data_IF_277913211849
#
_entry.id   IF_277913211849
#
_cell.length_a   1.000
_cell.length_b   1.000
_cell.length_c   1.000
_cell.angle_alpha   90.00
_cell.angle_beta   90.00
_cell.angle_gamma   90.00
#
_symmetry.space_group_name_H-M   'P 1'
#
loop_
_entity.id
_entity.type
_entity.pdbx_description
1 polymer ?
#
# COMPACT_ATOMS: atom_id res chain seq x y z
N UNK A 1 -44.44 -11.37 -34.19
CA UNK A 1 -44.17 -11.98 -34.21
C UNK A 1 -42.88 -11.49 -33.14
N UNK A 2 -41.83 -10.45 -33.89
CA UNK A 2 -40.85 -10.49 -33.17
C UNK A 2 -40.55 -9.21 -32.66
N UNK A 3 -41.10 -8.36 -32.93
CA UNK A 3 -41.68 -7.20 -32.03
C UNK A 3 -42.37 -7.95 -30.37
N UNK A 4 -42.85 -9.05 -30.52
CA UNK A 4 -43.34 -9.81 -29.05
C UNK A 4 -42.31 -10.66 -28.41
N UNK A 5 -40.99 -10.84 -29.08
CA UNK A 5 -40.22 -11.29 -28.48
C UNK A 5 -39.13 -10.22 -27.71
N UNK A 6 -39.14 -8.95 -27.80
CA UNK A 6 -38.11 -7.98 -28.02
C UNK A 6 -38.84 -7.40 -26.80
N UNK A 7 -40.20 -7.24 -26.87
CA UNK A 7 -40.63 -6.63 -25.44
C UNK A 7 -40.93 -7.75 -24.13
N UNK A 8 -40.62 -9.42 -24.47
CA UNK A 8 -40.62 -9.68 -23.19
C UNK A 8 -38.84 -9.72 -22.90
N UNK A 9 -37.53 -9.81 -23.69
CA UNK A 9 -36.63 -9.84 -23.07
C UNK A 9 -36.17 -8.33 -22.51
N UNK A 10 -36.92 -7.61 -22.90
CA UNK A 10 -36.72 -5.69 -21.92
C UNK A 10 -37.38 -6.13 -20.97
N UNK A 11 -38.57 -6.35 -20.78
CA UNK A 11 -39.11 -6.95 -19.42
C UNK A 11 -38.47 -7.92 -18.39
N UNK A 12 -38.13 -8.72 -19.00
CA UNK A 12 -37.28 -9.66 -18.21
C UNK A 12 -35.95 -9.00 -17.69
N UNK A 13 -35.07 -8.01 -18.74
CA UNK A 13 -34.12 -7.37 -17.86
C UNK A 13 -34.47 -6.64 -17.03
N UNK A 14 -35.29 -5.74 -17.01
CA UNK A 14 -36.02 -4.73 -16.36
C UNK A 14 -36.52 -5.81 -15.39
N UNK A 15 -36.89 -6.59 -15.01
CA UNK A 15 -37.41 -7.05 -13.74
C UNK A 15 -36.48 -7.78 -12.92
N UNK A 16 -35.03 -8.41 -13.62
CA UNK A 16 -33.58 -8.60 -13.28
C UNK A 16 -32.88 -7.35 -12.44
N UNK A 17 -33.15 -6.40 -13.39
CA UNK A 17 -32.17 -4.92 -12.37
C UNK A 17 -33.02 -4.39 -11.77
N UNK A 18 -34.68 -5.16 -11.37
CA UNK A 18 -35.21 -4.56 -10.22
C UNK A 18 -35.46 -5.34 -9.13
N UNK A 19 -34.97 -6.64 -9.03
CA UNK A 19 -34.29 -7.71 -8.28
C UNK A 19 -32.82 -7.11 -7.57
N UNK A 20 -32.11 -7.00 -8.97
CA UNK A 20 -30.77 -6.57 -8.10
C UNK A 20 -30.71 -5.70 -7.31
N UNK A 21 -31.86 -4.66 -8.16
CA UNK A 21 -31.33 -3.00 -6.94
C UNK A 21 -32.03 -3.04 -5.73
N UNK A 22 -33.37 -4.24 -5.75
CA UNK A 22 -34.01 -4.46 -4.27
C UNK A 22 -32.80 -5.18 -3.69
N UNK A 23 -32.43 -6.75 -3.88
CA UNK A 23 -31.18 -7.00 -3.36
C UNK A 23 -30.32 -5.93 -2.72
N UNK A 24 -29.53 -5.22 -3.99
CA UNK A 24 -28.59 -4.01 -3.19
C UNK A 24 -29.27 -3.47 -1.97
N UNK A 25 -30.52 -2.87 -2.36
CA UNK A 25 -31.01 -1.84 -1.16
C UNK A 25 -31.07 -2.73 -0.19
N UNK A 26 -31.40 -3.73 0.10
CA UNK A 26 -31.57 -4.51 1.64
C UNK A 26 -30.45 -5.25 1.79
N UNK A 27 -29.04 -5.58 1.08
CA UNK A 27 -28.28 -5.32 1.87
C UNK A 27 -27.51 -4.17 2.13
N UNK A 28 -27.64 -3.09 1.83
CA UNK A 28 -27.22 -2.01 2.44
C UNK A 28 -28.25 -1.33 4.31
N UNK A 29 -29.03 -1.70 4.13
CA UNK A 29 -30.22 -1.57 5.25
C UNK A 29 -29.63 -2.51 6.18
N UNK A 30 -29.17 -3.82 5.58
CA UNK A 30 -28.64 -4.62 6.64
C UNK A 30 -27.10 -4.71 6.79
N UNK A 31 -26.28 -3.72 6.12
CA UNK A 31 -25.06 -3.42 6.33
C UNK A 31 -24.30 -3.23 7.71
N UNK A 32 -23.39 -4.04 8.01
CA UNK A 32 -23.12 -3.50 9.76
C UNK A 32 -22.40 -2.33 9.66
N UNK A 33 -22.74 -1.81 10.73
CA UNK A 33 -22.41 -0.24 11.07
C UNK A 33 -20.61 -0.13 11.03
N UNK A 34 -19.84 0.28 9.87
CA UNK A 34 -18.45 0.53 10.02
C UNK A 34 -17.77 0.85 11.18
N UNK A 35 -18.01 1.71 11.80
CA UNK A 35 -17.19 2.30 13.21
C UNK A 35 -18.01 1.75 14.08
N UNK A 36 -19.15 0.71 14.20
CA UNK A 36 -19.11 -0.29 15.24
C UNK A 36 -17.84 -1.10 15.75
N UNK A 37 -17.25 -1.40 17.04
CA UNK A 37 -16.57 -2.25 17.47
C UNK A 37 -17.13 -3.72 17.49
N UNK A 38 -18.50 -3.76 17.29
CA UNK A 38 -19.16 -5.39 17.04
C UNK A 38 -19.59 -5.13 15.88
N UNK A 39 -19.33 -4.66 15.36
CA UNK A 39 -19.46 -4.81 13.19
C UNK A 39 -18.29 -4.58 12.72
N UNK A 40 -17.49 -3.84 11.48
CA UNK A 40 -16.76 -4.23 10.93
C UNK A 40 -15.29 -2.99 11.34
N UNK A 41 -15.54 -2.49 12.74
CA UNK A 41 -14.58 -1.44 12.99
C UNK A 41 -13.12 -2.34 13.61
N UNK A 42 -13.22 -3.62 13.56
CA UNK A 42 -12.17 -4.33 14.53
C UNK A 42 -11.03 -4.88 12.98
N UNK A 43 -11.85 -5.57 11.64
CA UNK A 43 -10.99 -5.35 10.43
C UNK A 43 -10.99 -3.94 9.76
N UNK A 44 -11.18 -3.18 9.63
CA UNK A 44 -10.99 -1.52 9.60
C UNK A 44 -9.53 -1.16 10.17
N UNK A 45 -9.57 -1.41 11.45
CA UNK A 45 -8.65 -1.06 12.08
C UNK A 45 -7.54 -2.10 12.30
N UNK A 46 -7.72 -3.14 11.99
CA UNK A 46 -6.64 -4.05 11.51
C UNK A 46 -6.08 -3.74 10.18
N UNK A 47 -6.83 -3.58 9.27
CA UNK A 47 -6.44 -3.23 7.84
C UNK A 47 -5.54 -2.33 7.70
N UNK A 48 -6.50 -0.96 8.36
CA UNK A 48 -5.66 0.43 8.56
C UNK A 48 -3.89 0.00 8.86
N UNK A 49 -3.55 -0.56 10.08
CA UNK A 49 -2.58 -0.97 11.01
C UNK A 49 -2.07 -1.76 9.92
N UNK A 50 -2.07 -2.96 9.44
CA UNK A 50 -1.52 -3.74 8.45
C UNK A 50 -0.62 -2.09 7.19
N UNK A 51 -1.71 -1.92 6.81
CA UNK A 51 -1.23 -0.55 5.73
C UNK A 51 -0.24 0.62 6.69
N UNK A 52 -0.56 0.47 7.38
CA UNK A 52 0.47 2.02 8.28
C UNK A 52 1.71 0.43 8.21
N UNK A 53 2.05 -0.37 8.99
CA UNK A 53 2.58 -1.15 8.83
C UNK A 53 3.81 -1.17 7.70
N UNK A 54 3.24 -1.29 6.19
CA UNK A 54 3.68 -1.44 5.02
C UNK A 54 4.10 0.26 4.56
N UNK A 55 3.62 0.77 4.75
CA UNK A 55 3.98 2.51 4.80
C UNK A 55 5.34 2.66 5.34
N UNK A 56 5.87 2.34 6.62
CA UNK A 56 6.93 2.49 7.27
C UNK A 56 8.20 2.34 6.17
N UNK A 57 8.64 0.67 5.80
CA UNK A 57 9.44 0.59 4.67
C UNK A 57 9.73 1.35 3.45
N UNK A 58 8.16 2.11 3.40
CA UNK A 58 8.30 2.79 2.09
C UNK A 58 8.62 4.62 1.94
N UNK A 59 8.42 4.93 3.18
CA UNK A 59 9.04 6.31 3.98
C UNK A 59 10.20 5.79 3.83
N UNK A 60 10.85 5.00 4.55
CA UNK A 60 11.87 4.76 5.14
C UNK A 60 12.94 4.47 3.81
N UNK A 61 12.60 3.97 2.75
CA UNK A 61 13.26 3.66 1.57
C UNK A 61 13.21 5.27 0.93
N UNK A 62 12.21 6.23 0.73
CA UNK A 62 12.23 7.78 0.32
C UNK A 62 13.36 8.67 1.19
N UNK A 63 13.29 8.36 2.19
CA UNK A 63 14.50 9.32 2.79
C UNK A 63 15.87 8.82 2.94
N UNK A 64 16.30 7.89 1.68
CA UNK A 64 17.46 7.43 1.55
C UNK A 64 18.80 8.35 0.60
N UNK A 65 17.62 8.78 -0.14
CA UNK A 65 18.36 9.50 -1.35
C UNK A 65 18.89 10.83 -0.43
N UNK A 66 17.97 11.57 0.47
CA UNK A 66 18.08 12.74 1.29
C UNK A 66 19.28 12.65 1.95
N UNK A 67 19.54 11.06 2.60
CA UNK A 67 20.44 11.50 3.72
C UNK A 67 21.84 10.94 2.90
N UNK A 68 21.72 10.24 1.66
CA UNK A 68 22.82 10.08 0.55
C UNK A 68 23.98 11.73 0.06
N UNK A 69 22.67 12.25 0.08
CA UNK A 69 23.06 13.96 -0.58
C UNK A 69 24.28 14.62 0.02
N UNK A 70 24.08 14.17 1.64
CA UNK A 70 25.45 14.87 1.81
C UNK A 70 26.70 13.93 2.05
N UNK A 71 26.44 13.01 0.94
CA UNK A 71 28.18 11.85 1.29
C UNK A 71 28.23 12.32 -0.42
N UNK A 72 27.71 13.64 -0.86
CA UNK A 72 28.57 13.78 -2.43
C UNK A 72 28.24 12.48 -3.66
N UNK A 73 26.88 12.13 -3.49
CA UNK A 73 26.50 10.57 -4.27
C UNK A 73 26.43 11.25 -5.29
N UNK A 74 26.75 10.93 -6.51
CA UNK A 74 26.40 11.38 -7.98
C UNK A 74 24.15 11.34 -7.94
N UNK A 75 23.87 12.32 -8.88
CA UNK A 75 22.80 11.50 -9.31
C UNK A 75 22.35 10.62 -10.15
N UNK A 76 23.55 9.73 -10.72
CA UNK A 76 23.66 8.63 -11.31
C UNK A 76 23.17 7.55 -10.36
N UNK A 77 24.36 7.63 -9.15
CA UNK A 77 23.97 6.28 -8.35
C UNK A 77 22.61 6.74 -7.46
N UNK A 78 21.58 7.79 -7.58
CA UNK A 78 20.97 8.10 -6.85
C UNK A 78 19.57 7.53 -8.09
N UNK A 79 19.69 7.74 -9.57
CA UNK A 79 18.84 6.94 -10.11
C UNK A 79 18.67 5.56 -10.53
N UNK A 80 19.84 4.74 -9.81
CA UNK A 80 20.06 3.59 -9.59
C UNK A 80 19.41 2.99 -7.94
N UNK A 81 19.89 4.01 -7.24
CA UNK A 81 19.07 3.73 -5.66
C UNK A 81 17.44 3.57 -6.23
N UNK A 82 16.95 4.38 -6.95
CA UNK A 82 15.40 4.59 -7.46
C UNK A 82 14.62 3.31 -7.94
N UNK A 83 15.13 2.24 -8.04
CA UNK A 83 15.39 1.41 -8.59
C UNK A 83 14.23 0.21 -7.37
N UNK A 84 14.60 0.78 -6.48
CA UNK A 84 13.97 0.03 -4.84
C UNK A 84 12.33 0.39 -5.14
N UNK A 85 11.61 0.89 -6.10
CA UNK A 85 10.36 1.47 -6.10
C UNK A 85 9.86 0.78 -7.21
N UNK A 86 10.48 -0.10 -8.02
CA UNK A 86 9.92 -0.76 -9.14
C UNK A 86 9.11 -2.09 -8.55
N UNK A 87 9.54 -2.65 -7.62
CA UNK A 87 8.41 -3.70 -7.17
C UNK A 87 6.66 -3.30 -6.79
N UNK A 88 6.88 -2.31 -6.29
CA UNK A 88 5.54 -1.61 -6.06
C UNK A 88 5.14 -1.64 -7.58
N UNK A 89 5.30 -1.29 -8.78
CA UNK A 89 4.98 -1.26 -10.17
C UNK A 89 4.48 -2.49 -10.42
N UNK A 90 5.19 -3.39 -10.28
CA UNK A 90 5.78 -4.48 -10.94
C UNK A 90 4.63 -5.91 -10.41
N UNK A 91 4.20 -5.51 -9.01
CA UNK A 91 3.48 -6.95 -8.32
C UNK A 91 2.48 -7.35 -9.06
N UNK A 92 1.55 -6.74 -10.23
CA UNK A 92 0.72 -7.37 -10.85
C UNK A 92 1.34 -8.76 -11.37
N UNK A 93 2.67 -9.03 -11.50
CA UNK A 93 3.23 -10.05 -12.13
C UNK A 93 3.33 -11.38 -11.62
N UNK A 94 3.44 -11.04 -9.75
CA UNK A 94 3.51 -12.24 -9.03
C UNK A 94 1.88 -12.05 -8.30
N UNK A 95 1.26 -11.25 -8.36
CA UNK A 95 -0.08 -10.94 -7.78
C UNK A 95 -0.92 -12.18 -7.97
N UNK A 96 -1.13 -13.19 -9.24
CA UNK A 96 -1.98 -14.72 -9.81
C UNK A 96 -0.98 -15.60 -8.43
N UNK A 97 -0.13 -15.41 -8.65
CA UNK A 97 0.70 -16.66 -7.63
C UNK A 97 0.82 -16.44 -6.44
N UNK A 98 0.45 -15.74 -5.45
CA UNK A 98 0.00 -14.83 -4.28
C UNK A 98 -1.38 -15.42 -4.11
N UNK A 99 -2.56 -15.35 -5.30
CA UNK A 99 -3.55 -15.63 -5.14
C UNK A 99 -3.72 -17.02 -4.94
N UNK A 100 -3.20 -17.54 -5.91
CA UNK A 100 -3.85 -19.11 -6.23
C UNK A 100 -2.90 -20.27 -5.45
N UNK A 101 -1.90 -19.83 -5.07
CA UNK A 101 -0.39 -21.06 -3.83
C UNK A 101 -1.07 -20.52 -2.30
N UNK A 102 -1.58 -21.07 -1.86
CA UNK A 102 -2.09 -21.47 -0.30
C UNK A 102 -2.21 -22.57 0.31
N UNK A 103 -2.06 -22.63 1.50
CA UNK A 103 -2.24 -23.46 2.71
C UNK A 103 -3.84 -23.31 3.20
N UNK A 104 -4.35 -24.61 2.69
CA UNK A 104 -6.59 -24.15 3.18
C UNK A 104 -5.84 -25.00 4.98
N UNK A 105 -5.07 -25.27 5.61
CA UNK A 105 -5.02 -25.05 7.08
C UNK A 105 -5.04 -23.09 7.94
N UNK A 106 -4.01 -22.51 6.95
CA UNK A 106 -3.69 -21.56 7.58
C UNK A 106 -4.78 -20.35 7.26
N UNK A 107 -5.31 -20.47 5.89
CA UNK A 107 -6.26 -19.47 4.99
C UNK A 107 -5.40 -19.16 3.61
N UNK A 108 -6.15 -18.46 2.92
CA UNK A 108 -5.26 -17.98 1.77
C UNK A 108 -4.39 -16.89 1.68
N UNK A 109 -4.78 -15.60 2.30
CA UNK A 109 -4.01 -14.39 2.95
C UNK A 109 -3.06 -14.50 3.62
N UNK A 110 -3.44 -15.67 4.82
CA UNK A 110 -2.62 -15.72 6.47
C UNK A 110 -1.57 -16.36 5.47
N UNK A 111 -1.24 -17.55 4.58
CA UNK A 111 -0.25 -18.00 3.86
C UNK A 111 0.74 -17.25 3.60
N UNK A 112 0.38 -16.42 3.03
CA UNK A 112 1.48 -14.95 2.56
C UNK A 112 1.74 -14.30 3.38
N UNK A 113 0.76 -13.33 3.91
CA UNK A 113 1.34 -12.48 4.84
C UNK A 113 2.46 -12.58 5.96
N UNK A 114 2.04 -13.74 6.52
CA UNK A 114 2.68 -13.84 7.62
C UNK A 114 4.18 -14.15 7.60
N UNK A 115 4.40 -15.38 6.53
CA UNK A 115 5.82 -15.47 5.96
C UNK A 115 6.68 -14.00 6.06
N UNK A 116 5.66 -13.45 5.00
CA UNK A 116 6.22 -12.15 3.92
C UNK A 116 6.41 -10.81 5.64
N UNK A 117 5.85 -11.36 6.09
CA UNK A 117 5.93 -9.89 7.31
C UNK A 117 7.09 -10.49 8.43
N UNK A 118 7.53 -11.50 8.81
CA UNK A 118 8.38 -12.20 9.18
C UNK A 118 9.55 -11.80 8.36
N UNK A 119 9.86 -12.05 6.64
CA UNK A 119 10.89 -12.06 6.10
C UNK A 119 11.14 -10.72 6.00
N UNK A 120 10.38 -9.63 6.40
CA UNK A 120 10.46 -7.94 6.18
C UNK A 120 11.36 -7.84 7.96
N UNK A 121 10.66 -8.39 8.81
CA UNK A 121 11.11 -7.86 10.16
C UNK A 121 12.93 -8.54 10.00
N UNK A 122 12.97 -9.90 9.86
CA UNK A 122 14.52 -10.35 9.47
C UNK A 122 15.21 -9.12 8.54
N UNK A 123 14.60 -9.23 7.50
CA UNK A 123 15.44 -7.92 6.30
C UNK A 123 15.81 -6.92 7.39
N UNK A 124 15.13 -6.30 8.43
CA UNK A 124 15.34 -4.90 9.08
C UNK A 124 16.04 -5.06 10.15
N UNK A 125 15.68 -6.34 11.14
CA UNK A 125 16.96 -6.63 11.64
C UNK A 125 18.48 -6.79 11.23
N UNK A 126 18.52 -7.19 10.09
CA UNK A 126 19.66 -7.60 9.79
C UNK A 126 20.25 -6.39 8.74
N UNK A 127 19.30 -5.45 8.19
CA UNK A 127 19.71 -4.53 7.49
C UNK A 127 20.31 -3.44 8.77
N UNK A 128 19.81 -3.17 9.94
CA UNK A 128 20.10 -2.74 11.41
C UNK A 128 21.42 -3.12 11.54
N UNK A 129 22.02 -4.11 11.67
CA UNK A 129 23.56 -4.53 11.77
C UNK A 129 24.23 -4.17 10.73
N UNK A 130 24.13 -3.60 9.21
CA UNK A 130 25.45 -3.71 8.39
C UNK A 130 24.81 -2.15 7.52
N UNK A 131 23.54 -1.55 8.13
CA UNK A 131 23.70 -0.10 6.89
C UNK A 131 24.26 0.74 7.40
N UNK A 132 25.04 0.81 8.54
CA UNK A 132 26.10 1.95 8.71
C UNK A 132 27.37 1.21 8.07
N UNK A 133 27.42 0.54 7.46
CA UNK A 133 29.02 -0.13 6.67
C UNK A 133 28.50 0.22 5.24
N UNK A 134 27.38 -0.05 5.01
CA UNK A 134 26.45 0.39 3.65
C UNK A 134 26.90 2.17 3.17
N UNK A 135 26.60 2.72 4.57
CA UNK A 135 26.21 4.14 4.39
C UNK A 135 27.63 5.09 4.63
N UNK A 136 28.67 4.26 5.34
CA UNK A 136 30.14 4.63 5.42
C UNK A 136 31.45 4.05 4.92
N UNK A 137 31.07 3.11 3.68
CA UNK A 137 32.31 2.08 3.68
C UNK A 137 33.29 2.93 3.09
N UNK A 138 34.95 2.85 3.46
CA UNK A 138 35.85 3.34 2.94
C UNK A 138 35.53 5.00 1.98
N UNK A 139 35.29 5.81 2.58
CA UNK A 139 34.56 6.92 2.47
C UNK A 139 33.53 7.15 0.95
N UNK A 140 32.89 6.43 0.91
CA UNK A 140 31.83 6.59 -0.45
C UNK A 140 30.80 5.52 0.15
N UNK A 141 29.62 5.75 -0.31
CA UNK A 141 28.54 4.75 0.64
C UNK A 141 28.34 3.87 -1.09
N UNK A 142 28.27 2.68 -0.60
CA UNK A 142 27.79 0.95 -1.13
C UNK A 142 26.44 1.17 -1.49
N UNK A 143 26.24 1.59 -3.02
CA UNK A 143 24.85 2.55 -3.47
C UNK A 143 24.29 1.06 -3.55
N UNK A 144 25.08 -0.24 -4.59
CA UNK A 144 24.51 -1.30 -4.83
C UNK A 144 24.00 -2.05 -3.74
N UNK A 145 24.69 -2.61 -3.08
CA UNK A 145 24.64 -3.25 -1.69
C UNK A 145 22.68 -2.63 -1.01
N UNK A 146 23.15 -1.34 -0.52
CA UNK A 146 21.64 -0.97 0.16
C UNK A 146 20.64 -0.51 -1.18
N UNK A 147 21.06 -0.51 -2.11
CA UNK A 147 19.74 -0.71 -3.64
C UNK A 147 19.38 -2.24 -3.43
N UNK A 148 20.25 -3.46 -3.52
CA UNK A 148 19.87 -4.65 -3.16
C UNK A 148 18.91 -5.19 -1.87
N UNK A 149 19.33 -4.24 -1.09
CA UNK A 149 18.97 -4.29 0.17
C UNK A 149 17.19 -3.88 0.54
N UNK A 150 17.18 -2.64 0.09
CA UNK A 150 16.20 -1.78 0.14
C UNK A 150 15.32 -2.45 -0.98
N UNK A 151 15.95 -3.32 -2.24
CA UNK A 151 14.99 -3.67 -3.12
C UNK A 151 14.22 -4.81 -2.87
N UNK A 152 14.85 -5.69 -2.08
CA UNK A 152 14.65 -6.56 -0.79
C UNK A 152 13.40 -6.15 -0.10
N UNK A 153 13.45 -5.21 0.36
CA UNK A 153 12.62 -4.97 1.80
C UNK A 153 11.52 -4.47 0.75
N UNK A 154 11.62 -3.56 -0.31
CA UNK A 154 10.32 -3.47 -1.21
C UNK A 154 9.67 -4.56 -1.69
N UNK A 155 10.56 -5.17 -2.32
CA UNK A 155 9.60 -6.79 -2.93
C UNK A 155 9.10 -7.28 -1.88
N UNK A 156 9.31 -7.70 -0.82
CA UNK A 156 8.67 -8.12 0.51
C UNK A 156 7.26 -7.76 0.66
N UNK A 157 7.79 -5.83 0.99
CA UNK A 157 6.65 -5.08 1.36
C UNK A 157 5.20 -4.88 -0.23
N UNK A 158 5.68 -4.82 -0.95
CA UNK A 158 4.89 -5.39 -1.95
C UNK A 158 3.77 -6.56 -2.00
N UNK A 159 5.02 -8.02 -2.00
CA UNK A 159 4.12 -8.98 -1.36
C UNK A 159 3.07 -9.15 -0.09
N UNK A 160 3.43 -8.42 0.28
CA UNK A 160 2.02 -8.14 1.78
C UNK A 160 1.79 -7.44 1.47
N UNK A 161 1.74 -6.00 0.53
CA UNK A 161 0.57 -5.57 0.10
C UNK A 161 -0.38 -6.44 -0.67
N UNK A 162 -0.06 -7.25 -1.66
CA UNK A 162 -1.17 -8.44 -2.52
C UNK A 162 -2.04 -9.17 -1.40
N UNK A 163 -0.96 -9.26 -0.55
CA UNK A 163 -2.32 -10.01 0.41
C UNK A 163 -3.10 -9.79 1.47
N UNK A 164 -2.51 -8.27 1.87
CA UNK A 164 -3.68 -7.47 2.25
C UNK A 164 -4.62 -6.94 1.57
N UNK A 165 -4.78 -6.40 0.12
CA UNK A 165 -5.63 -6.07 -0.18
C UNK A 165 -6.66 -7.33 -0.89
N UNK A 166 -5.90 -8.36 -1.01
CA UNK A 166 -6.95 -9.58 -1.19
C UNK A 166 -7.80 -9.80 -0.06
N UNK A 167 -7.00 -9.15 0.98
CA UNK A 167 -7.46 -9.51 2.28
C UNK A 167 -8.72 -8.70 2.85
N UNK A 168 -8.51 -7.26 2.30
CA UNK A 168 -9.47 -5.86 2.73
C UNK A 168 -10.64 -6.45 1.84
N UNK A 169 -10.77 -7.37 0.72
CA UNK A 169 -11.94 -7.59 0.03
C UNK A 169 -12.95 -8.59 0.88
N UNK A 170 -12.47 -9.65 1.02
CA UNK A 170 -12.94 -10.64 1.75
C UNK A 170 -13.36 -10.53 3.54
N UNK A 171 -11.91 -9.73 4.02
CA UNK A 171 -12.84 -9.16 5.20
C UNK A 171 -13.69 -8.40 5.83
N UNK A 172 -14.11 -7.35 4.40
CA UNK A 172 -14.84 -6.29 4.67
C UNK A 172 -16.38 -6.97 4.21
N UNK A 173 -17.94 -6.46 4.00
CA UNK A 173 -19.10 -6.95 3.92
C UNK A 173 -19.03 -6.19 2.42
N UNK A 174 -19.89 -6.41 1.42
CA UNK A 174 -19.79 -5.88 0.23
C UNK A 174 -19.96 -4.64 0.29
N UNK A 175 -20.89 -4.03 0.65
CA UNK A 175 -21.50 -2.64 0.87
C UNK A 175 -20.43 -1.65 1.22
N UNK A 176 -19.10 -2.06 2.35
CA UNK A 176 -18.36 -1.47 2.50
C UNK A 176 -16.84 -1.62 1.93
N UNK A 177 -16.74 -2.66 1.17
CA UNK A 177 -15.28 -2.70 0.51
C UNK A 177 -14.71 -1.87 -0.25
N UNK A 178 -15.78 -0.69 -0.45
CA UNK A 178 -15.37 0.63 -0.93
C UNK A 178 -13.99 1.47 0.17
N UNK A 179 -14.61 1.40 1.36
CA UNK A 179 -13.38 1.62 2.41
C UNK A 179 -12.27 0.90 2.43
N UNK A 180 -11.84 -0.49 2.04
CA UNK A 180 -10.76 -0.83 1.88
C UNK A 180 -9.67 0.05 0.83
N UNK A 181 -9.96 0.52 -0.10
CA UNK A 181 -8.99 1.76 -0.57
C UNK A 181 -8.79 3.04 0.34
N UNK A 182 -9.59 3.37 0.85
CA UNK A 182 -9.37 4.23 1.69
C UNK A 182 -8.35 3.75 2.92
N UNK A 183 -8.59 2.76 4.08
CA UNK A 183 -7.77 2.10 4.71
C UNK A 183 -5.96 1.99 4.35
N UNK A 184 -6.12 1.75 2.84
CA UNK A 184 -4.95 1.63 1.99
C UNK A 184 -4.35 2.90 1.64
N UNK A 185 -4.69 3.72 1.21
CA UNK A 185 -4.27 5.08 1.32
C UNK A 185 -3.99 5.52 2.83
N UNK A 186 -4.91 5.46 3.60
CA UNK A 186 -4.75 6.60 4.40
C UNK A 186 -3.78 6.05 5.14
N UNK A 187 -3.94 4.45 5.55
CA UNK A 187 -2.77 3.53 6.30
C UNK A 187 -1.52 3.56 5.75
N UNK A 188 -1.25 3.75 4.53
CA UNK A 188 0.11 3.96 3.67
C UNK A 188 1.01 5.09 4.05
N UNK A 189 -0.03 6.04 3.76
CA UNK A 189 0.32 7.51 3.99
C UNK A 189 0.89 7.59 5.61
N UNK A 190 0.07 7.42 6.39
CA UNK A 190 0.52 7.24 7.95
C UNK A 190 1.79 6.73 7.96
N UNK A 191 1.91 5.78 8.02
CA UNK A 191 2.94 4.69 7.83
C UNK A 191 4.49 5.17 7.07
N UNK A 192 4.30 6.02 5.51
CA UNK A 192 4.86 6.58 5.39
C UNK A 192 5.74 8.03 5.78
N UNK A 193 4.22 8.89 6.59
CA UNK A 193 4.88 9.59 7.20
C UNK A 193 6.16 9.64 8.19
N UNK A 194 5.47 8.30 8.80
CA UNK A 194 6.16 7.82 10.02
C UNK A 194 8.18 7.64 9.78
N UNK A 195 8.36 6.50 8.45
CA UNK A 195 8.81 6.34 7.93
C UNK A 195 10.05 7.47 7.39
N UNK A 196 9.18 8.53 6.74
CA UNK A 196 10.04 9.62 6.29
C UNK A 196 10.48 10.76 7.37
N UNK A 197 9.60 11.37 7.56
CA UNK A 197 9.18 12.96 8.09
C UNK A 197 9.68 12.81 9.29
N UNK A 198 9.17 11.80 10.37
CA UNK A 198 9.22 11.64 11.95
C UNK A 198 10.98 10.86 11.88
N UNK A 199 10.96 9.94 10.66
CA UNK A 199 12.54 9.44 10.73
C UNK A 199 13.73 11.01 10.88
N UNK A 200 13.51 11.45 9.06
CA UNK A 200 14.24 12.21 9.01
C UNK A 200 14.74 13.22 10.06
N UNK A 201 13.17 14.09 11.01
CA UNK A 201 13.42 15.19 11.25
C UNK A 201 14.31 14.29 13.15
N UNK A 202 13.87 13.30 13.30
CA UNK A 202 14.70 12.71 14.90
C UNK A 202 15.84 12.32 14.33
N UNK A 203 16.55 11.74 13.17
CA UNK A 203 17.62 11.76 12.83
C UNK A 203 18.95 12.73 12.75
N UNK A 204 18.16 13.98 12.13
CA UNK A 204 18.78 15.60 11.82
C UNK A 204 19.09 15.75 13.40
N UNK A 205 20.44 15.93 13.51
CA UNK A 205 21.22 16.21 15.06
C UNK A 205 20.54 18.05 15.32
N UNK A 206 20.18 18.62 14.19
CA UNK A 206 20.02 20.40 14.27
C UNK A 206 18.46 20.11 15.05
N UNK A 207 17.55 19.09 14.14
CA UNK A 207 16.25 19.36 14.17
C UNK A 207 16.44 18.94 15.71
N UNK A 208 17.08 18.36 16.01
CA UNK A 208 16.90 17.83 17.80
C UNK A 208 17.24 18.87 18.52
N UNK A 209 18.72 19.69 18.74
CA UNK A 209 19.08 20.90 19.17
C UNK A 209 18.45 21.53 19.46
N UNK A 210 17.19 21.90 17.98
CA UNK A 210 16.82 23.12 17.94
C UNK A 210 15.43 22.78 18.91
N UNK A 211 14.58 21.96 18.37
CA UNK A 211 13.44 21.77 18.63
C UNK A 211 13.10 21.03 20.12
N UNK A 212 14.29 20.40 20.35
CA UNK A 212 13.39 19.28 21.29
C UNK A 212 14.50 18.62 22.44
N UNK A 213 15.88 19.27 22.63
CA UNK A 213 16.97 19.13 23.45
C UNK A 213 17.83 20.22 24.40
N UNK A 214 17.48 20.40 25.33
CA UNK A 214 18.21 21.40 26.16
C UNK A 214 19.64 21.72 26.39
N UNK A 215 20.10 20.80 25.87
CA UNK A 215 21.54 21.08 25.50
C UNK A 215 21.97 20.36 24.66
N UNK A 216 22.60 20.97 23.25
CA UNK A 216 23.34 20.47 22.12
C UNK A 216 24.10 19.12 21.86
N UNK A 217 23.84 18.32 21.26
CA UNK A 217 24.54 16.97 20.78
C UNK A 217 24.90 17.33 19.43
N UNK A 218 25.88 16.10 18.93
CA UNK A 218 26.19 15.83 17.69
C UNK A 218 25.16 14.75 16.72
N UNK A 219 24.85 14.30 17.66
CA UNK A 219 24.05 12.82 16.74
C UNK A 219 22.43 13.78 16.99
N UNK A 220 21.46 13.08 15.91
CA UNK A 220 20.70 12.69 15.97
C UNK A 220 19.65 12.21 17.19
N UNK A 221 18.54 12.20 17.94
CA UNK A 221 17.97 11.22 18.76
C UNK A 221 17.30 9.65 18.01
N UNK A 222 17.81 9.18 16.68
CA UNK A 222 17.27 8.12 16.10
C UNK A 222 18.65 8.11 15.30
N UNK A 223 19.17 7.39 15.20
CA UNK A 223 19.91 6.44 13.91
C UNK A 223 19.22 5.35 13.09
N UNK A 224 19.08 5.42 11.56
CA UNK A 224 18.74 4.53 11.43
C UNK A 224 18.87 2.83 11.27
N UNK A 225 20.11 2.91 11.44
CA UNK A 225 20.16 1.02 12.57
C UNK A 225 18.84 0.85 13.41
N UNK A 226 19.03 2.19 14.28
CA UNK A 226 18.32 1.83 15.79
C UNK A 226 16.81 1.82 14.96
N UNK A 227 16.06 3.10 14.21
CA UNK A 227 14.78 2.65 13.20
C UNK A 227 14.53 1.74 13.22
N UNK A 228 15.63 0.82 12.38
CA UNK A 228 15.24 -0.41 11.63
C UNK A 228 15.41 -1.88 12.75
N UNK A 229 15.76 -1.51 13.72
CA UNK A 229 16.10 -2.32 14.45
C UNK A 229 14.31 -2.48 15.62
N UNK A 230 14.33 -1.21 15.94
CA UNK A 230 12.96 -0.83 16.47
C UNK A 230 11.54 -1.81 15.35
N UNK A 231 11.46 -1.16 14.07
CA UNK A 231 10.58 -1.56 13.35
C UNK A 231 10.70 -3.06 12.78
N UNK A 232 12.00 -3.86 12.84
CA UNK A 232 12.15 -5.20 12.79
C UNK A 232 11.61 -5.83 13.73
N UNK A 233 11.91 -5.37 15.26
CA UNK A 233 10.93 -6.47 16.22
C UNK A 233 9.54 -5.84 16.66
N UNK A 234 9.25 -4.67 15.62
CA UNK A 234 7.85 -4.12 16.00
C UNK A 234 6.88 -4.88 14.74
N UNK A 235 7.48 -5.47 13.80
CA UNK A 235 6.85 -6.16 12.54
C UNK A 235 7.23 -8.15 13.24
N UNK A 236 8.10 -8.44 13.77
CA UNK A 236 8.06 -9.80 14.63
C UNK A 236 6.84 -9.57 15.34
N UNK A 237 6.87 -8.61 16.27
CA UNK A 237 5.48 -8.58 17.07
C UNK A 237 4.53 -8.68 17.06
N UNK A 238 3.93 -8.22 15.60
CA UNK A 238 2.83 -7.47 15.47
C UNK A 238 2.50 -8.70 14.31
N UNK A 239 3.62 -9.12 13.64
CA UNK A 239 3.11 -10.51 12.68
C UNK A 239 2.32 -12.01 13.74
N UNK A 240 3.27 -12.15 14.93
CA UNK A 240 2.84 -12.93 15.92
C UNK A 240 1.58 -13.05 16.40
N UNK A 241 1.06 -11.69 16.88
CA UNK A 241 -0.18 -11.38 17.08
C UNK A 241 -1.27 -11.82 16.09
N UNK A 242 -0.90 -11.26 14.66
CA UNK A 242 -1.79 -11.56 13.54
C UNK A 242 -2.25 -12.85 13.42
N UNK A 243 -0.72 -13.65 13.83
CA UNK A 243 -1.14 -15.72 13.33
C UNK A 243 -1.71 -15.96 14.59
N UNK A 244 -1.89 -15.47 15.78
CA UNK A 244 -2.03 -16.23 16.95
C UNK A 244 -4.03 -15.55 16.88
N UNK A 245 -4.64 -14.16 16.92
CA UNK A 245 -5.17 -14.32 17.30
C UNK A 245 -6.48 -13.49 15.86
N UNK A 246 -6.01 -13.55 14.58
CA UNK A 246 -6.83 -13.45 13.43
C UNK A 246 -7.02 -14.80 12.86
N UNK A 247 -7.83 -15.57 12.96
CA UNK A 247 -8.56 -16.70 12.23
C UNK A 247 -8.73 -16.70 11.04
N UNK A 248 -8.66 -17.22 9.84
CA UNK A 248 -9.27 -17.05 8.47
C UNK A 248 -9.77 -17.93 8.28
N UNK A 249 -11.48 -17.58 7.82
CA UNK A 249 -12.19 -19.15 7.37
C UNK A 249 -11.35 -20.28 6.66
N UNK A 250 -11.61 -21.37 7.30
CA UNK A 250 -10.82 -22.59 6.32
C UNK A 250 -11.77 -22.51 5.21
N UNK A 251 -11.16 -23.29 4.10
CA UNK A 251 -11.98 -23.81 2.56
C UNK A 251 -13.17 -24.25 2.89
N UNK A 252 -13.30 -25.31 3.97
CA UNK A 252 -13.96 -26.19 4.27
C UNK A 252 -15.30 -25.52 4.89
N UNK A 253 -15.05 -24.62 5.42
CA UNK A 253 -16.21 -23.67 5.92
C UNK A 253 -16.63 -22.43 4.94
N UNK A 254 -15.55 -21.95 3.49
CA UNK A 254 -16.38 -21.71 2.69
C UNK A 254 -17.00 -22.12 1.45
N UNK A 255 -16.56 -23.37 1.66
CA UNK A 255 -17.29 -24.25 0.91
C UNK A 255 -19.09 -24.58 1.49
N UNK A 256 -19.06 -24.52 2.99
CA UNK A 256 -19.99 -24.98 3.17
C UNK A 256 -21.02 -23.42 3.14
N UNK A 257 -21.00 -22.65 2.83
CA UNK A 257 -21.51 -21.26 3.20
C UNK A 257 -21.58 -20.84 1.59
N UNK A 258 -20.84 -21.29 1.24
CA UNK A 258 -21.35 -21.39 -0.76
C UNK A 258 -22.18 -22.24 -1.13
N UNK A 259 -22.41 -23.25 -0.60
CA UNK A 259 -23.47 -24.33 -1.33
C UNK A 259 -24.42 -23.72 -1.15
N UNK A 260 -24.75 -22.88 -0.13
CA UNK A 260 -26.07 -22.07 -0.57
C UNK A 260 -26.14 -20.47 -1.17
N UNK A 261 -25.81 -20.27 -2.09
CA UNK A 261 -25.62 -19.16 -3.06
C UNK A 261 -24.83 -19.29 -4.21
N UNK A 262 -26.01 -19.35 -5.23
CA UNK A 262 -25.96 -20.00 -6.39
C UNK A 262 -24.88 -19.84 -7.79
N UNK A 263 -23.62 -19.78 -6.92
CA UNK A 263 -22.33 -19.65 -7.88
C UNK A 263 -21.42 -20.50 -7.37
N UNK A 264 -20.67 -21.30 -8.65
CA UNK A 264 -19.79 -21.86 -8.77
C UNK A 264 -18.28 -21.33 -8.82
N UNK A 265 -17.94 -20.39 -7.31
CA UNK A 265 -16.39 -20.14 -7.43
C UNK A 265 -15.24 -21.14 -7.59
N UNK A 266 -15.31 -21.63 -8.15
CA UNK A 266 -13.95 -22.62 -8.64
C UNK A 266 -12.94 -21.76 -8.11
N UNK A 267 -11.63 -22.46 -7.26
CA UNK A 267 -10.09 -21.76 -6.77
C UNK A 267 -9.71 -21.51 -8.62
N UNK A 268 -9.85 -20.27 -8.92
CA UNK A 268 -8.63 -20.87 -10.34
C UNK A 268 -7.16 -21.25 -10.09
N UNK A 269 -6.86 -21.99 -11.09
CA UNK A 269 -5.70 -22.41 -11.41
C UNK A 269 -4.69 -21.12 -12.01
N UNK A 270 -3.21 -21.71 -10.99
CA UNK A 270 -2.50 -20.19 -11.79
C UNK A 270 -2.43 -19.27 -13.04
N UNK A 271 -2.58 -20.63 -13.93
CA UNK A 271 -2.30 -20.23 -15.64
C UNK A 271 -4.10 -19.77 -15.75
N UNK A 272 -5.08 -19.76 -15.13
CA UNK A 272 -5.80 -19.18 -15.22
C UNK A 272 -6.74 -18.17 -14.83
N UNK A 273 -6.01 -17.77 -13.67
CA UNK A 273 -6.00 -16.73 -12.78
C UNK A 273 -5.10 -15.49 -14.02
N UNK A 274 -3.79 -15.66 -14.48
CA UNK A 274 -3.20 -15.44 -15.57
C UNK A 274 -3.74 -15.14 -16.94
N UNK A 275 -4.50 -15.94 -17.56
CA UNK A 275 -5.03 -16.20 -18.21
C UNK A 275 -6.58 -14.77 -18.34
N UNK A 276 -7.11 -15.02 -16.92
CA UNK A 276 -8.13 -13.34 -16.91
C UNK A 276 -7.15 -12.12 -16.89
N UNK A 277 -6.35 -12.24 -15.81
CA UNK A 277 -5.67 -10.71 -16.08
C UNK A 277 -5.09 -10.28 -17.50
N UNK A 278 -4.93 -11.26 -18.07
CA UNK A 278 -5.18 -10.88 -19.68
C UNK A 278 -5.92 -10.70 -20.77
N UNK A 279 -6.85 -11.23 -20.35
CA UNK A 279 -8.22 -10.58 -20.73
C UNK A 279 -8.81 -9.33 -20.01
N UNK A 280 -8.57 -8.99 -18.93
CA UNK A 280 -9.10 -7.56 -18.25
C UNK A 280 -7.98 -6.54 -18.95
N UNK A 281 -6.94 -6.73 -19.02
CA UNK A 281 -6.29 -5.88 -19.76
C UNK A 281 -6.31 -6.08 -21.20
N UNK A 282 -6.88 -6.71 -21.96
CA UNK A 282 -7.74 -6.61 -23.60
C UNK A 282 -8.68 -5.79 -23.40
N UNK A 283 -9.39 -5.22 -22.12
CA UNK A 283 -10.72 -4.76 -22.09
C UNK A 283 -10.23 -3.01 -22.83
N UNK A 284 -11.61 -2.42 -23.83
CA UNK A 284 -10.77 -1.05 -24.24
C UNK A 284 -10.30 -0.28 -23.18
N UNK A 285 -11.71 0.16 -22.24
CA UNK A 285 -11.55 0.89 -21.00
C UNK A 285 -10.30 0.78 -20.24
N UNK A 286 -9.93 -0.66 -19.85
CA UNK A 286 -8.46 -0.61 -19.17
C UNK A 286 -7.19 -0.27 -19.69
N UNK A 287 -7.32 -0.40 -21.51
CA UNK A 287 -6.12 0.12 -22.00
C UNK A 287 -6.33 1.57 -22.15
N UNK A 288 -7.32 2.38 -22.23
CA UNK A 288 -7.07 3.53 -22.01
C UNK A 288 -6.77 4.28 -20.87
N UNK A 289 -6.94 3.46 -19.88
CA UNK A 289 -7.22 4.10 -18.41
C UNK A 289 -5.20 3.62 -18.40
N UNK A 290 -5.02 2.60 -18.56
CA UNK A 290 -3.27 2.75 -18.89
C UNK A 290 -2.40 3.83 -19.16
N UNK A 291 -3.16 4.13 -20.44
CA UNK A 291 -2.37 5.13 -21.28
C UNK A 291 -2.49 6.36 -20.74
N UNK A 292 -3.37 6.61 -20.05
CA UNK A 292 -3.66 7.94 -19.32
C UNK A 292 -2.84 7.94 -17.92
N UNK A 293 -2.79 7.15 -17.34
CA UNK A 293 -2.33 7.39 -15.79
C UNK A 293 -0.45 6.53 -16.75
N UNK A 294 -0.13 6.50 -17.55
CA UNK A 294 1.17 6.20 -17.93
C UNK A 294 1.64 7.69 -18.09
N UNK A 295 0.58 8.87 -19.08
CA UNK A 295 1.27 9.24 -19.59
C UNK A 295 1.15 10.90 -19.14
N UNK A 296 0.20 11.33 -17.61
CA UNK A 296 -0.37 11.98 -16.96
C UNK A 296 0.89 12.48 -16.53
N UNK A 297 1.82 11.95 -16.20
CA UNK A 297 2.90 12.38 -14.98
C UNK A 297 4.20 12.91 -15.61
N UNK A 298 4.39 12.31 -16.88
CA UNK A 298 5.71 12.57 -17.62
C UNK A 298 6.27 13.89 -17.72
N UNK A 299 4.78 15.04 -17.94
CA UNK A 299 5.52 16.89 -17.67
C UNK A 299 5.99 16.95 -16.39
N UNK A 300 5.65 16.09 -15.16
CA UNK A 300 5.83 16.77 -13.39
C UNK A 300 6.84 15.88 -13.01
N UNK A 301 7.37 14.68 -13.61
CA UNK A 301 8.34 13.42 -13.86
C UNK A 301 9.90 13.69 -13.32
N UNK A 302 10.30 14.91 -14.11
CA UNK A 302 11.84 15.22 -13.56
C UNK A 302 11.61 16.67 -12.29
N UNK A 303 10.39 17.69 -12.44
CA UNK A 303 10.32 18.19 -11.11
C UNK A 303 10.30 17.96 -9.97
N UNK A 304 9.32 16.58 -9.85
CA UNK A 304 8.55 15.75 -8.52
C UNK A 304 10.52 14.77 -8.19
N UNK A 305 11.23 14.33 -9.16
CA UNK A 305 11.99 13.52 -9.01
C UNK A 305 13.39 14.86 -8.83
N UNK A 306 13.88 15.52 -8.62
CA UNK A 306 15.24 16.45 -8.67
C UNK A 306 14.91 17.25 -7.76
N UNK A 307 13.78 18.06 -7.51
CA UNK A 307 13.15 19.44 -6.71
C UNK A 307 13.70 18.76 -5.44
N UNK A 308 13.53 18.02 -4.87
CA UNK A 308 13.75 17.93 -2.94
C UNK A 308 15.70 18.26 -3.11
N UNK A 309 16.37 17.57 -4.02
CA UNK A 309 17.43 17.11 -3.99
C UNK A 309 18.31 18.61 -4.18
N UNK A 310 17.60 19.36 -5.31
CA UNK A 310 17.90 20.27 -5.39
C UNK A 310 17.89 21.56 -4.52
N UNK A 311 16.89 21.62 -3.61
CA UNK A 311 16.70 22.54 -2.69
C UNK A 311 17.69 22.29 -1.59
N UNK A 312 17.74 20.63 -1.30
CA UNK A 312 18.96 20.48 -0.44
C UNK A 312 20.20 20.72 -0.87
N UNK A 313 20.84 20.87 -2.38
CA UNK A 313 22.23 21.33 -2.86
C UNK A 313 21.96 22.93 -3.12
N UNK A 314 20.88 23.83 -3.17
CA UNK A 314 21.09 24.99 -2.81
C UNK A 314 21.00 25.42 -1.13
N UNK A 315 21.43 24.41 -0.14
CA UNK A 315 21.99 25.04 1.20
C UNK A 315 20.32 24.51 2.04
N UNK A 316 19.28 24.22 1.50
CA UNK A 316 18.28 24.25 2.86
C UNK A 316 18.05 22.59 3.51
N UNK A 317 18.47 22.97 4.75
CA UNK A 317 18.50 21.60 5.49
C UNK A 317 17.32 20.40 5.35
N UNK A 318 17.73 19.45 5.57
CA UNK A 318 16.88 18.06 5.05
C UNK A 318 15.48 18.34 5.91
N UNK A 319 16.14 18.55 7.12
CA UNK A 319 15.01 18.65 8.54
C UNK A 319 13.90 19.73 7.71
N UNK A 320 14.44 20.65 7.39
CA UNK A 320 12.82 21.69 7.12
C UNK A 320 12.30 21.21 5.87
N UNK A 321 12.89 20.32 4.80
CA UNK A 321 12.24 19.85 3.84
C UNK A 321 11.23 18.88 4.18
N UNK A 322 11.52 18.03 5.38
CA UNK A 322 10.67 17.38 5.92
C UNK A 322 9.62 17.86 6.94
N UNK A 323 9.70 19.19 7.13
CA UNK A 323 8.91 19.37 8.06
C UNK A 323 7.65 19.96 6.97
N UNK A 324 8.06 20.35 5.40
CA UNK A 324 6.97 21.11 4.34
C UNK A 324 6.16 19.74 4.52
N UNK A 325 6.11 18.84 4.72
CA UNK A 325 5.31 17.28 5.08
C UNK A 325 4.28 17.36 6.01
N UNK A 326 5.01 18.15 7.29
CA UNK A 326 3.83 17.61 8.18
C UNK A 326 2.44 18.81 8.38
N UNK A 327 2.75 20.04 7.72
CA UNK A 327 1.19 19.87 7.69
C UNK A 327 0.33 19.66 6.60
N UNK A 328 0.79 18.49 5.50
CA UNK A 328 0.58 18.15 4.53
C UNK A 328 -0.57 17.05 4.75
N UNK A 329 0.74 16.19 5.87
CA UNK A 329 0.38 14.66 6.12
C UNK A 329 -1.17 14.63 6.46
N UNK A 330 -1.46 15.45 7.72
CA UNK A 330 -3.18 15.72 8.16
C UNK A 330 -3.81 15.90 7.13
N UNK A 331 -3.48 16.86 6.16
CA UNK A 331 -3.99 17.07 5.29
C UNK A 331 -4.46 15.85 4.30
N UNK A 332 -3.91 15.07 3.71
CA UNK A 332 -3.88 13.72 2.91
C UNK A 332 -4.47 12.17 3.79
N UNK A 333 -4.76 12.41 5.12
CA UNK A 333 -5.27 11.52 5.91
C UNK A 333 -6.36 11.55 5.91
N UNK A 334 -6.91 13.04 6.10
CA UNK A 334 -7.93 13.41 6.09
C UNK A 334 -8.93 13.82 4.99
N UNK A 335 -8.03 14.11 3.73
CA UNK A 335 -9.34 14.53 2.67
C UNK A 335 -9.84 13.15 2.24
N UNK A 336 -8.86 11.96 1.88
CA UNK A 336 -9.36 10.48 1.91
C UNK A 336 -10.64 10.44 2.29
N UNK A 337 -10.55 10.18 3.76
CA UNK A 337 -12.32 10.01 4.44
C UNK A 337 -12.97 10.74 4.34
N UNK A 338 -12.89 12.07 3.98
CA UNK A 338 -14.17 12.98 3.74
C UNK A 338 -14.35 12.57 2.06
N UNK A 339 -14.05 13.04 1.50
CA UNK A 339 -13.79 12.79 -0.57
C UNK A 339 -14.30 11.35 -0.82
N UNK A 340 -13.99 10.25 0.01
CA UNK A 340 -14.35 8.83 -0.32
C UNK A 340 -15.71 8.89 -0.76
N UNK A 341 -16.80 9.52 0.25
CA UNK A 341 -18.33 9.55 0.31
C UNK A 341 -18.57 10.19 -1.04
N UNK A 342 -17.78 11.15 -1.73
CA UNK A 342 -18.34 11.67 -3.22
C UNK A 342 -17.55 11.08 -3.83
N UNK A 343 -16.42 10.32 -4.13
CA UNK A 343 -16.17 9.31 -5.19
C UNK A 343 -16.78 8.17 -4.83
N UNK A 344 -17.04 7.00 -3.92
CA UNK A 344 -17.41 6.40 -4.29
C UNK A 344 -18.51 5.69 -5.06
N UNK A 345 -19.22 7.23 -5.48
CA UNK A 345 -20.51 6.92 -6.70
C UNK A 345 -20.40 6.20 -8.06
N UNK A 346 -21.46 5.88 -8.97
CA UNK A 346 -21.42 5.20 -9.81
C UNK A 346 -20.39 5.33 -11.38
N UNK A 347 -19.78 6.41 -10.82
CA UNK A 347 -18.71 7.10 -11.81
C UNK A 347 -17.62 7.65 -11.30
N UNK A 348 -16.41 7.02 -10.46
CA UNK A 348 -15.37 7.21 -9.95
C UNK A 348 -14.42 8.28 -11.00
N UNK A 349 -14.27 7.29 -11.86
CA UNK A 349 -13.12 8.07 -12.89
C UNK A 349 -13.53 9.42 -13.74
N UNK A 350 -14.30 9.88 -13.60
CA UNK A 350 -15.16 11.28 -14.27
C UNK A 350 -14.59 12.10 -13.12
N UNK A 351 -14.90 11.95 -11.87
CA UNK A 351 -13.90 13.10 -11.06
C UNK A 351 -12.62 13.57 -11.04
N UNK A 352 -11.80 12.05 -11.35
CA UNK A 352 -10.34 12.06 -11.61
C UNK A 352 -10.26 12.50 -13.19
N UNK A 353 -10.91 12.59 -13.96
CA UNK A 353 -10.50 13.14 -15.42
C UNK A 353 -11.12 14.34 -14.78
N UNK A 354 -11.81 14.91 -14.75
CA UNK A 354 -12.36 16.40 -14.20
C UNK A 354 -11.06 17.32 -13.71
N UNK A 355 -10.44 16.69 -12.56
CA UNK A 355 -9.72 16.88 -11.39
C UNK A 355 -8.04 16.93 -12.12
N UNK A 356 -7.75 15.90 -13.03
CA UNK A 356 -6.34 16.23 -13.38
C UNK A 356 -6.74 17.56 -14.79
N UNK A 357 -5.86 18.29 -14.52
CA UNK A 357 -5.61 19.45 -15.86
C UNK A 357 -4.59 18.70 -17.38
N UNK A 358 -5.24 18.62 -18.00
CA UNK A 358 -4.48 17.82 -19.16
C UNK A 358 -3.49 18.58 -20.22
#
# INVERSE_FOLDING_TARGET
MRKRGELLAENGRSLLIEKEISYQIKEMKEAPLIWSWKGEGKNIALLFFLYLLQGIPLGLTASIPLMLQNRHVSYKEQAEFSLVFWPFSLKLLWAPIVDSLYSSKMGRRKTWLVPVQYLIGIAMLFLSTRVDQYLDSEGSPNIQLLTAAFFTLNFLAATQDIAVDGWALTMLHRSNVGYASTCNSVGQTAGYFLGYVVFVAFESADFCNKYLRSQPEPNGLLTLSGFLYFWGIIFFITTTFVWFFKREKTQAQENSERDGDDGNEQDLSIMETYKLLLKIFKLPVIRWTVVVLLTCKIGFSASDAVSGLKLVEMGVPKAQLALLAVPLVPLQIVLPLFISRYTAGPRPMQVFINAIPY
#
